data_IF_895524005818
#
_entry.id   IF_895524005818
#
_cell.length_a   1.000
_cell.length_b   1.000
_cell.length_c   1.000
_cell.angle_alpha   90.00
_cell.angle_beta   90.00
_cell.angle_gamma   90.00
#
_symmetry.space_group_name_H-M   'P 1'
#
loop_
_entity.id
_entity.type
_entity.pdbx_description
1 polymer ?
#
# COMPACT_ATOMS: atom_id res chain seq x y z
N UNK A 1 -8.64 -10.52 2.43
CA UNK A 1 -9.75 -10.52 1.73
C UNK A 1 -10.43 -9.10 1.74
N UNK A 2 -10.13 -8.47 2.41
CA UNK A 2 -11.60 -7.65 2.12
C UNK A 2 -11.76 -6.51 1.37
N UNK A 3 -10.80 -6.23 0.68
CA UNK A 3 -10.70 -5.09 -0.52
C UNK A 3 -11.97 -5.30 -1.37
N UNK A 4 -12.11 -7.08 -1.96
CA UNK A 4 -13.29 -7.47 -2.56
C UNK A 4 -14.89 -7.23 -1.74
N UNK A 5 -14.64 -7.18 -0.82
CA UNK A 5 -16.06 -6.49 -0.06
C UNK A 5 -17.18 -6.18 0.13
N UNK A 6 -16.23 -4.65 -0.07
CA UNK A 6 -16.70 -3.58 0.03
C UNK A 6 -16.94 -2.85 -1.95
N UNK A 7 -16.34 -3.45 -2.86
CA UNK A 7 -16.71 -3.51 -4.04
C UNK A 7 -17.59 -3.78 -4.63
N UNK A 8 -18.60 -4.45 -3.68
CA UNK A 8 -19.83 -5.38 -4.04
C UNK A 8 -21.14 -4.65 -3.99
N UNK A 9 -21.39 -3.65 -3.08
CA UNK A 9 -22.66 -2.98 -2.54
C UNK A 9 -22.91 -1.70 -3.52
N UNK A 10 -22.89 -1.70 -4.08
CA UNK A 10 -23.21 -0.19 -5.01
C UNK A 10 -23.30 -0.58 -6.53
N UNK A 11 -23.85 -1.70 -6.82
CA UNK A 11 -24.21 -2.24 -8.60
C UNK A 11 -25.40 -1.69 -8.39
N UNK A 12 -26.01 -0.51 -8.21
CA UNK A 12 -27.41 -0.24 -8.92
C UNK A 12 -27.46 -0.48 -10.38
N UNK A 13 -28.59 -1.39 -10.92
CA UNK A 13 -28.15 -1.90 -12.44
C UNK A 13 -29.18 -0.82 -13.05
N UNK A 14 -28.35 -0.26 -14.06
CA UNK A 14 -28.97 0.57 -15.20
C UNK A 14 -29.51 -0.21 -16.40
N UNK A 15 -31.36 -0.36 -15.72
CA UNK A 15 -31.73 -0.78 -17.14
C UNK A 15 -31.69 -0.03 -18.17
N UNK A 16 -30.89 -0.86 -19.48
CA UNK A 16 -30.92 -0.52 -20.90
C UNK A 16 -32.00 -0.92 -21.51
N UNK A 17 -32.99 -0.11 -22.32
CA UNK A 17 -33.77 -0.87 -23.38
C UNK A 17 -32.57 -1.19 -24.26
N UNK A 18 -32.97 -1.99 -25.14
CA UNK A 18 -32.35 -2.94 -26.63
C UNK A 18 -32.47 -1.95 -27.38
N UNK A 19 -31.57 -1.82 -28.69
CA UNK A 19 -31.58 -1.80 -29.74
C UNK A 19 -30.49 -2.38 -30.38
N UNK A 20 -30.97 -3.09 -32.08
CA UNK A 20 -30.37 -4.16 -32.63
C UNK A 20 -29.73 -3.59 -33.88
N UNK A 21 -28.52 -3.30 -34.17
CA UNK A 21 -27.91 -3.00 -35.23
C UNK A 21 -26.21 -3.20 -34.88
N UNK A 22 -25.26 -3.37 -35.75
CA UNK A 22 -25.38 -4.06 -37.01
C UNK A 22 -24.10 -4.52 -38.06
N UNK A 23 -23.46 -5.71 -38.01
CA UNK A 23 -22.21 -5.62 -38.64
C UNK A 23 -22.40 -5.24 -39.77
N UNK A 24 -21.10 -4.75 -40.68
CA UNK A 24 -20.50 -5.56 -41.43
C UNK A 24 -18.98 -5.53 -41.69
N UNK A 25 -18.17 -6.22 -42.75
CA UNK A 25 -16.69 -6.74 -42.42
C UNK A 25 -15.96 -5.70 -42.83
N UNK A 26 -14.74 -5.77 -42.66
CA UNK A 26 -13.61 -5.11 -43.37
C UNK A 26 -12.05 -5.78 -43.15
N UNK A 27 -11.61 -6.39 -44.35
CA UNK A 27 -10.55 -7.43 -44.24
C UNK A 27 -9.52 -6.08 -45.25
N UNK A 28 -8.48 -6.33 -44.61
CA UNK A 28 -7.40 -5.80 -45.86
C UNK A 28 -5.84 -6.17 -44.79
N UNK A 29 -5.14 -7.35 -45.25
CA UNK A 29 -3.94 -6.96 -46.39
C UNK A 29 -2.60 -7.02 -45.38
N UNK A 30 -1.47 -7.73 -46.29
CA UNK A 30 -0.14 -7.88 -45.57
C UNK A 30 1.04 -7.03 -46.34
N UNK A 31 2.38 -7.30 -46.62
CA UNK A 31 3.72 -6.12 -46.27
C UNK A 31 4.13 -5.63 -47.54
N UNK A 32 5.62 -5.79 -47.78
CA UNK A 32 6.44 -6.51 -47.21
C UNK A 32 7.59 -5.90 -46.63
N UNK A 33 9.14 -6.08 -46.66
CA UNK A 33 10.24 -5.99 -46.87
C UNK A 33 10.76 -4.19 -45.86
N UNK A 34 11.89 -4.22 -45.58
CA UNK A 34 13.31 -4.39 -45.61
C UNK A 34 13.99 -4.02 -44.77
N UNK A 35 15.52 -4.19 -44.65
CA UNK A 35 16.24 -4.71 -45.14
C UNK A 35 17.64 -5.66 -44.04
N UNK A 36 18.31 -6.06 -44.55
CA UNK A 36 19.86 -6.83 -43.66
C UNK A 36 21.17 -5.83 -43.31
N UNK A 37 21.61 -6.47 -42.43
CA UNK A 37 22.92 -5.96 -42.31
C UNK A 37 23.69 -5.52 -40.98
N UNK A 38 24.56 -5.93 -40.64
CA UNK A 38 26.04 -5.48 -40.40
C UNK A 38 26.51 -6.97 -39.62
N UNK A 39 28.46 -7.12 -39.98
CA UNK A 39 29.00 -7.79 -39.79
C UNK A 39 30.00 -7.54 -38.49
N UNK A 40 30.18 -7.90 -37.19
CA UNK A 40 30.71 -6.42 -36.32
C UNK A 40 32.51 -7.42 -35.28
N UNK A 41 32.47 -8.39 -36.07
CA UNK A 41 33.53 -9.60 -34.81
C UNK A 41 35.08 -8.19 -34.47
N UNK A 42 34.68 -7.72 -32.80
CA UNK A 42 35.83 -7.82 -32.41
C UNK A 42 36.36 -8.61 -31.46
N UNK A 43 37.47 -9.54 -31.06
CA UNK A 43 38.17 -9.82 -30.22
C UNK A 43 38.92 -8.74 -29.30
N UNK A 44 38.81 -8.65 -27.71
CA UNK A 44 39.19 -7.70 -26.85
C UNK A 44 39.79 -8.68 -25.90
N UNK A 45 40.83 -9.34 -25.91
CA UNK A 45 41.81 -10.15 -25.05
C UNK A 45 41.84 -8.97 -23.28
N UNK A 46 41.05 -8.82 -22.51
CA UNK A 46 41.64 -8.26 -21.37
C UNK A 46 42.02 -9.16 -19.87
N UNK A 47 42.71 -8.43 -19.11
CA UNK A 47 43.48 -9.04 -17.61
C UNK A 47 42.32 -10.00 -16.96
N UNK A 48 42.55 -11.34 -16.34
CA UNK A 48 42.51 -11.82 -15.34
C UNK A 48 41.52 -11.15 -13.95
N UNK A 49 40.15 -10.79 -13.81
CA UNK A 49 39.55 -10.49 -12.32
C UNK A 49 39.73 -11.23 -12.29
N UNK A 50 40.29 -11.10 -10.72
CA UNK A 50 39.92 -11.57 -9.21
C UNK A 50 38.50 -11.61 -9.07
N UNK A 51 38.27 -13.15 -8.39
CA UNK A 51 37.01 -13.54 -8.06
C UNK A 51 36.81 -12.37 -7.20
N UNK A 52 35.06 -12.09 -6.68
CA UNK A 52 34.52 -10.63 -6.07
C UNK A 52 34.51 -11.29 -4.93
N UNK A 53 35.25 -11.20 -3.70
CA UNK A 53 35.24 -11.38 -2.44
C UNK A 53 33.97 -11.41 -2.20
N UNK A 54 33.09 -12.45 -1.82
CA UNK A 54 32.05 -13.11 -1.00
C UNK A 54 31.89 -12.07 -0.03
N UNK A 55 30.87 -10.80 -0.12
CA UNK A 55 30.37 -9.98 0.83
C UNK A 55 29.76 -10.59 1.75
N UNK A 56 29.94 -11.32 2.95
CA UNK A 56 29.28 -12.42 3.48
C UNK A 56 28.76 -11.29 4.49
N UNK A 57 27.11 -11.11 4.18
CA UNK A 57 26.44 -10.63 4.41
C UNK A 57 25.69 -11.13 5.66
N UNK A 58 26.04 -9.91 6.61
CA UNK A 58 25.91 -11.17 8.23
C UNK A 58 24.31 -11.42 8.42
N UNK A 59 24.86 -12.57 8.85
CA UNK A 59 23.20 -13.28 8.96
C UNK A 59 21.99 -12.95 9.82
N UNK A 60 22.53 -11.95 10.66
CA UNK A 60 21.94 -11.59 11.91
C UNK A 60 20.98 -10.33 11.06
N UNK A 61 21.11 -9.51 10.00
CA UNK A 61 19.90 -9.20 8.97
C UNK A 61 18.95 -9.92 8.44
N UNK A 62 18.76 -10.88 7.94
CA UNK A 62 18.14 -11.95 7.66
C UNK A 62 17.38 -12.24 8.75
N UNK A 63 17.50 -12.76 10.17
CA UNK A 63 16.85 -13.27 11.20
C UNK A 63 16.37 -12.43 11.73
N UNK A 64 16.76 -10.79 11.28
CA UNK A 64 15.89 -9.57 12.28
C UNK A 64 15.07 -9.39 11.45
N UNK A 65 14.83 -9.59 10.22
CA UNK A 65 14.06 -9.28 9.36
C UNK A 65 12.70 -10.20 9.34
N UNK A 66 12.99 -11.57 9.62
CA UNK A 66 12.23 -12.32 9.98
C UNK A 66 11.59 -11.99 11.35
N UNK A 67 12.12 -11.52 12.31
CA UNK A 67 11.93 -11.34 13.50
C UNK A 67 10.65 -10.43 13.81
N UNK A 68 10.85 -9.16 12.96
CA UNK A 68 9.67 -8.21 12.58
C UNK A 68 8.30 -8.79 11.41
N UNK A 69 8.73 -9.02 10.77
CA UNK A 69 7.21 -9.85 9.88
C UNK A 69 6.69 -10.55 11.04
N UNK A 70 7.39 -11.94 11.85
CA UNK A 70 6.62 -12.29 13.00
C UNK A 70 6.13 -11.60 13.88
N UNK A 71 6.47 -10.44 14.25
CA UNK A 71 6.40 -9.35 15.14
C UNK A 71 4.89 -8.69 14.53
N UNK A 72 4.64 -8.70 13.28
CA UNK A 72 3.75 -7.84 12.78
C UNK A 72 2.93 -8.53 12.63
N UNK A 73 2.98 -10.02 12.11
CA UNK A 73 1.79 -11.26 12.37
C UNK A 73 1.24 -10.78 13.20
N UNK A 74 1.45 -11.34 14.57
CA UNK A 74 0.79 -11.72 15.51
C UNK A 74 0.61 -10.35 16.06
N UNK A 75 0.93 -9.33 15.94
CA UNK A 75 0.08 -7.86 16.56
C UNK A 75 -0.58 -7.96 15.58
N UNK A 76 -1.13 -7.89 14.12
CA UNK A 76 -2.12 -7.97 13.43
C UNK A 76 -2.98 -9.10 14.24
N UNK A 77 -2.73 -10.32 14.44
CA UNK A 77 -3.47 -11.39 14.62
C UNK A 77 -4.08 -11.42 16.08
N UNK A 78 -3.22 -10.55 16.68
CA UNK A 78 -3.69 -9.86 18.34
C UNK A 78 -4.77 -9.06 18.14
N UNK A 79 -3.97 -7.86 17.36
CA UNK A 79 -5.52 -6.48 17.59
C UNK A 79 -6.78 -7.19 16.54
N UNK A 80 -6.90 -8.08 16.14
CA UNK A 80 -8.43 -8.46 15.77
C UNK A 80 -8.96 -9.39 16.86
N UNK A 81 -8.22 -9.72 17.82
CA UNK A 81 -8.83 -10.50 18.77
C UNK A 81 -8.79 -9.02 20.01
N UNK A 82 -8.84 -7.92 20.12
CA UNK A 82 -8.65 -7.04 20.49
C UNK A 82 -8.11 -7.12 21.77
N UNK A 83 -6.35 -8.11 21.89
CA UNK A 83 -5.47 -8.37 22.76
C UNK A 83 -4.20 -8.22 22.78
N UNK A 84 -4.01 -6.63 21.45
CA UNK A 84 -2.70 -6.34 21.50
C UNK A 84 -1.84 -5.26 22.13
N UNK A 85 -3.12 -4.74 22.86
CA UNK A 85 -2.68 -3.17 23.73
C UNK A 85 -1.62 -4.08 24.60
N UNK A 86 -1.47 -5.33 25.67
CA UNK A 86 -0.47 -5.48 26.85
C UNK A 86 0.54 -5.83 25.95
N UNK A 87 1.03 -7.08 25.02
CA UNK A 87 2.06 -7.11 24.27
C UNK A 87 2.69 -5.80 23.26
N UNK A 88 2.27 -5.20 22.37
CA UNK A 88 2.53 -4.30 21.85
C UNK A 88 2.68 -3.16 22.39
N UNK A 89 1.00 -2.27 22.42
CA UNK A 89 0.82 -0.82 23.02
C UNK A 89 1.13 -0.11 24.47
N UNK A 90 0.91 -1.16 25.26
CA UNK A 90 0.92 -0.54 26.75
C UNK A 90 2.25 0.29 26.76
N UNK A 91 3.29 -0.03 26.49
CA UNK A 91 4.35 1.03 26.82
C UNK A 91 5.15 1.58 26.21
N UNK A 92 5.55 2.97 25.73
CA UNK A 92 6.33 4.03 24.74
C UNK A 92 7.40 3.00 23.89
N UNK A 93 8.64 2.23 24.51
CA UNK A 93 9.27 1.04 24.08
C UNK A 93 8.65 -0.05 23.88
N UNK A 94 7.25 -0.50 23.97
CA UNK A 94 6.71 -1.84 22.97
C UNK A 94 5.97 -0.95 21.66
N UNK A 95 5.56 0.12 21.61
CA UNK A 95 4.99 1.03 20.61
C UNK A 95 6.79 0.98 19.32
N UNK A 96 7.42 1.59 19.91
CA UNK A 96 8.96 1.95 19.29
C UNK A 96 9.49 0.65 18.91
N UNK A 97 9.04 -0.52 19.24
CA UNK A 97 9.27 -1.71 19.12
C UNK A 97 8.72 -2.25 17.45
N UNK A 98 7.67 -1.93 17.58
CA UNK A 98 6.53 -2.02 16.53
C UNK A 98 6.71 -0.93 15.28
N UNK A 99 6.86 0.08 15.48
CA UNK A 99 7.35 0.84 14.30
C UNK A 99 9.01 0.62 13.73
N UNK A 100 10.04 0.29 14.83
CA UNK A 100 10.87 -0.14 14.43
C UNK A 100 11.05 -1.59 13.33
N UNK A 101 9.82 -2.23 13.66
CA UNK A 101 9.47 -3.72 12.93
C UNK A 101 9.07 -3.30 11.53
N UNK A 102 7.89 -2.50 11.43
CA UNK A 102 7.12 -2.18 9.82
C UNK A 102 8.01 -1.74 9.48
N UNK A 103 9.19 -0.56 9.75
CA UNK A 103 10.37 0.08 8.55
C UNK A 103 11.05 -0.55 7.82
N UNK A 104 11.23 -1.78 9.25
CA UNK A 104 12.48 -2.92 8.63
C UNK A 104 11.82 -3.81 7.64
N UNK A 105 10.64 -4.10 7.71
CA UNK A 105 9.81 -5.27 6.96
C UNK A 105 9.32 -4.01 5.55
N UNK A 106 9.00 -3.01 5.83
CA UNK A 106 8.90 -2.07 4.76
C UNK A 106 10.07 -1.71 3.69
N UNK A 107 11.27 -1.41 4.46
CA UNK A 107 12.18 -1.07 3.48
C UNK A 107 13.17 -2.34 3.05
N UNK A 108 12.87 -4.06 3.44
CA UNK A 108 13.78 -4.66 3.01
C UNK A 108 13.06 -5.87 2.17
N UNK A 109 13.08 -6.27 1.24
CA UNK A 109 12.19 -7.25 0.37
C UNK A 109 12.18 -8.30 0.74
N UNK A 110 11.32 -8.97 0.91
CA UNK A 110 10.63 -10.46 1.43
C UNK A 110 9.44 -11.45 0.70
N UNK A 111 10.07 -11.92 -0.36
CA UNK A 111 9.53 -12.89 -1.46
C UNK A 111 8.40 -13.70 -0.81
N UNK A 112 8.49 -14.09 0.15
CA UNK A 112 7.46 -15.21 1.01
C UNK A 112 6.22 -14.23 1.21
N UNK A 113 6.03 -13.13 1.72
CA UNK A 113 5.05 -12.46 1.79
C UNK A 113 5.01 -11.24 -0.11
N UNK A 114 4.74 -12.02 -1.25
CA UNK A 114 5.13 -10.92 -2.41
C UNK A 114 5.75 -9.68 -1.83
N UNK A 115 6.03 -9.27 -1.31
CA UNK A 115 6.90 -8.05 -1.36
C UNK A 115 8.54 -7.84 -1.45
N UNK A 116 8.38 -6.74 -2.75
CA UNK A 116 9.59 -6.75 -3.56
C UNK A 116 10.67 -5.65 -2.95
N UNK A 117 10.04 -4.87 -1.51
CA UNK A 117 10.55 -3.60 -1.06
C UNK A 117 10.53 -2.72 -1.61
N UNK A 118 10.73 -1.16 -1.35
CA UNK A 118 10.01 0.05 -1.85
C UNK A 118 10.59 0.50 -3.51
N UNK A 119 10.35 0.93 -4.14
CA UNK A 119 10.09 0.77 -5.89
C UNK A 119 9.30 1.29 -6.49
N UNK A 120 9.52 1.80 -7.54
CA UNK A 120 8.59 2.73 -8.10
C UNK A 120 7.39 1.75 -8.90
N UNK A 121 7.66 0.59 -9.15
CA UNK A 121 6.66 -0.58 -9.26
C UNK A 121 6.24 -1.33 -8.52
N UNK A 122 6.34 -0.63 -7.12
CA UNK A 122 6.06 -1.50 -5.69
C UNK A 122 4.26 -1.02 -5.66
N UNK A 123 3.50 -1.82 -5.13
CA UNK A 123 2.05 -1.28 -4.86
C UNK A 123 1.80 -1.31 -2.94
N UNK A 124 2.25 -0.02 -2.19
CA UNK A 124 1.34 -0.22 -1.08
C UNK A 124 0.12 0.28 -0.83
N UNK A 125 -0.84 -0.37 -0.52
CA UNK A 125 -2.37 -0.14 -0.27
C UNK A 125 -2.00 0.49 1.26
N UNK A 126 -2.65 1.75 1.68
CA UNK A 126 -3.15 1.98 3.10
C UNK A 126 -4.62 2.38 3.04
N UNK A 127 -5.09 1.94 3.86
CA UNK A 127 -7.02 1.56 4.60
C UNK A 127 -7.21 2.06 5.88
N UNK A 128 -6.93 3.55 6.17
CA UNK A 128 -7.29 4.32 7.29
C UNK A 128 -9.04 4.23 7.77
N UNK A 129 -8.93 4.04 8.90
CA UNK A 129 -10.22 3.50 9.62
C UNK A 129 -10.54 4.55 10.74
N UNK A 130 -11.52 5.79 11.00
CA UNK A 130 -10.91 6.91 12.29
C UNK A 130 -12.90 7.32 12.19
N UNK A 131 -12.64 7.95 13.51
CA UNK A 131 -14.11 8.59 13.66
C UNK A 131 -14.60 9.89 13.19
N UNK A 132 -13.91 10.42 12.51
CA UNK A 132 -13.72 11.65 11.85
C UNK A 132 -12.75 11.96 10.24
N UNK A 133 -12.75 12.41 9.68
CA UNK A 133 -12.12 12.85 8.52
C UNK A 133 -10.49 13.66 8.60
N UNK A 134 -10.37 14.55 9.55
CA UNK A 134 -9.42 14.95 9.95
C UNK A 134 -8.67 13.93 10.40
N UNK A 135 -8.96 13.29 11.72
CA UNK A 135 -8.15 12.05 11.82
C UNK A 135 -7.71 10.83 11.07
N UNK A 136 -7.94 10.79 10.00
CA UNK A 136 -8.40 9.91 8.58
C UNK A 136 -6.97 10.69 8.11
N UNK A 137 -7.42 12.09 8.15
CA UNK A 137 -6.04 12.72 7.36
C UNK A 137 -4.83 13.07 7.83
N UNK A 138 -4.47 13.54 9.15
CA UNK A 138 -3.43 13.18 9.71
C UNK A 138 -3.02 11.54 9.45
N UNK A 139 -3.40 10.87 10.42
CA UNK A 139 -2.87 9.25 10.02
C UNK A 139 -2.30 8.85 8.32
N UNK A 140 -3.08 9.58 7.69
CA UNK A 140 -2.90 9.21 6.35
C UNK A 140 -1.78 9.99 6.04
N UNK A 141 -1.18 11.53 6.40
CA UNK A 141 -0.27 12.17 5.86
C UNK A 141 0.81 11.30 6.83
N UNK A 142 1.00 10.76 8.29
CA UNK A 142 1.70 10.35 9.08
C UNK A 142 2.28 9.34 8.28
N UNK A 143 1.45 8.59 7.48
CA UNK A 143 1.76 7.34 7.04
C UNK A 143 2.45 7.53 5.45
N UNK A 144 1.92 8.37 5.35
CA UNK A 144 2.85 8.81 3.64
C UNK A 144 4.64 9.30 4.38
N UNK A 145 4.73 10.25 5.31
CA UNK A 145 5.59 10.52 5.66
C UNK A 145 6.78 9.64 5.71
N UNK A 146 6.03 9.16 6.81
CA UNK A 146 7.33 8.07 7.09
C UNK A 146 7.57 6.75 6.38
N UNK A 147 6.91 6.67 5.42
CA UNK A 147 6.87 5.74 4.16
C UNK A 147 7.69 6.03 2.94
N UNK A 148 7.76 7.29 2.72
CA UNK A 148 8.11 8.17 1.60
C UNK A 148 7.12 7.85 0.42
N UNK A 149 6.06 8.03 0.82
CA UNK A 149 5.08 7.81 -0.32
C UNK A 149 4.44 9.20 -0.36
N UNK A 150 3.84 9.72 -1.62
CA UNK A 150 3.42 11.11 -1.95
C UNK A 150 1.72 10.99 -1.64
N UNK A 151 1.85 12.44 -1.15
CA UNK A 151 0.52 12.65 -0.27
C UNK A 151 -0.62 13.33 -1.42
N UNK A 152 -1.85 12.46 -1.75
CA UNK A 152 -2.62 12.70 -2.68
C UNK A 152 -3.55 13.26 -2.19
N UNK A 153 -4.67 14.67 -2.49
CA UNK A 153 -5.43 15.10 -2.18
C UNK A 153 -6.55 13.74 -1.87
N UNK A 154 -7.51 13.22 -0.88
CA UNK A 154 -8.52 12.14 -1.09
C UNK A 154 -9.63 13.06 -1.73
N UNK A 155 -9.76 12.50 -2.78
CA UNK A 155 -11.38 12.64 -3.45
C UNK A 155 -12.49 11.94 -2.40
N UNK A 156 -13.80 12.57 -2.83
CA UNK A 156 -15.06 12.19 -2.02
C UNK A 156 -15.59 11.24 -2.65
N UNK A 157 -16.12 10.16 -2.00
CA UNK A 157 -16.82 9.18 -2.56
C UNK A 157 -18.44 9.00 -2.18
N UNK A 158 -18.90 9.86 -1.54
CA UNK A 158 -19.97 10.29 -0.82
C UNK A 158 -21.02 11.05 -1.71
N UNK A 159 -21.85 10.77 -2.30
CA UNK A 159 -23.28 11.38 -3.20
C UNK A 159 -23.41 12.81 -2.61
N UNK A 160 -23.41 13.81 -3.29
CA UNK A 160 -23.56 15.21 -3.26
C UNK A 160 -22.23 15.70 -2.05
N UNK A 161 -21.47 15.09 -1.83
CA UNK A 161 -20.19 15.44 -1.28
C UNK A 161 -19.11 15.74 -2.15
N UNK A 162 -18.74 16.79 -2.58
CA UNK A 162 -17.35 16.93 -3.39
C UNK A 162 -16.14 17.07 -3.24
N UNK A 163 -16.10 17.77 -1.47
CA UNK A 163 -15.11 17.72 -0.51
C UNK A 163 -14.98 17.12 0.73
N UNK A 164 -14.34 16.13 0.43
CA UNK A 164 -13.99 14.57 1.01
C UNK A 164 -13.63 15.44 2.98
N UNK A 165 -12.65 16.27 2.72
CA UNK A 165 -12.85 16.93 4.53
C UNK A 165 -13.95 17.79 4.98
N UNK A 166 -15.26 17.82 4.40
CA UNK A 166 -16.38 18.49 4.67
C UNK A 166 -17.42 17.25 5.28
N UNK A 167 -16.76 15.60 5.18
CA UNK A 167 -17.33 14.92 5.74
C UNK A 167 -17.74 14.63 7.17
N UNK A 168 -18.59 13.65 8.07
CA UNK A 168 -18.68 14.09 9.38
C UNK A 168 -19.14 12.36 9.87
N UNK A 169 -19.15 12.64 10.76
CA UNK A 169 -18.90 10.67 11.58
C UNK A 169 -17.58 9.69 10.92
N UNK A 170 -18.28 8.57 11.24
CA UNK A 170 -16.95 7.54 10.67
C UNK A 170 -16.89 7.72 9.18
N UNK A 171 -15.46 7.30 8.87
CA UNK A 171 -15.14 7.44 7.72
C UNK A 171 -13.86 6.13 7.33
N UNK A 172 -13.80 5.80 5.84
CA UNK A 172 -12.75 4.53 5.26
C UNK A 172 -12.17 5.57 4.33
N UNK A 173 -11.13 6.26 4.62
CA UNK A 173 -9.66 6.50 3.63
C UNK A 173 -8.70 5.34 3.22
N UNK A 174 -9.25 5.29 1.84
CA UNK A 174 -8.33 4.36 0.92
C UNK A 174 -7.25 5.25 -0.14
N UNK A 175 -6.04 4.44 -0.25
CA UNK A 175 -4.84 5.64 -0.56
C UNK A 175 -3.87 3.97 -1.01
N UNK A 176 -3.48 4.36 -2.74
CA UNK A 176 -2.79 3.38 -3.33
C UNK A 176 -1.34 4.04 -4.03
N UNK A 177 -0.82 3.62 -3.77
CA UNK A 177 0.43 4.17 -3.81
C UNK A 177 1.22 4.16 -5.48
N UNK A 178 0.76 3.34 -6.08
CA UNK A 178 1.29 2.95 -7.35
C UNK A 178 0.03 3.51 -8.44
N UNK A 179 -1.55 3.92 -8.10
CA UNK A 179 -2.31 4.17 -8.96
C UNK A 179 -2.54 5.74 -8.60
N UNK A 180 -2.04 6.18 -7.70
CA UNK A 180 -2.36 7.55 -7.05
C UNK A 180 -3.62 7.48 -6.84
N UNK A 181 -4.51 6.38 -6.34
CA UNK A 181 -6.23 6.19 -6.38
C UNK A 181 -6.18 6.84 -4.65
N UNK A 182 -6.40 8.02 -4.03
CA UNK A 182 -6.80 8.15 -3.12
C UNK A 182 -8.51 8.68 -2.71
N UNK A 183 -9.66 8.00 -1.52
CA UNK A 183 -10.46 8.75 -1.49
C UNK A 183 -10.91 8.00 0.03
N UNK A 184 -12.21 8.96 0.13
CA UNK A 184 -13.04 8.78 1.29
C UNK A 184 -14.65 8.05 1.36
N UNK A 185 -14.51 7.71 1.64
CA UNK A 185 -16.20 6.85 1.78
C UNK A 185 -16.78 7.11 3.56
N UNK A 186 -17.83 6.86 3.57
CA UNK A 186 -18.55 6.71 5.22
C UNK A 186 -17.89 5.35 5.52
N UNK A 187 -18.18 5.20 6.69
CA UNK A 187 -17.85 3.95 7.34
C UNK A 187 -18.39 4.37 8.65
N UNK A 188 -19.77 2.90 8.89
CA UNK A 188 -20.60 3.16 10.02
C UNK A 188 -20.20 1.67 11.06
N UNK A 189 -18.67 1.63 10.99
CA UNK A 189 -18.18 0.52 11.78
C UNK A 189 -17.70 0.55 12.88
N UNK A 190 -17.11 -0.52 13.44
CA UNK A 190 -16.63 -0.40 14.61
C UNK A 190 -15.01 0.03 14.85
N UNK A 191 -14.46 -0.75 13.58
CA UNK A 191 -12.93 -0.96 13.84
C UNK A 191 -11.92 0.59 13.67
N UNK A 192 -11.40 0.97 13.72
CA UNK A 192 -9.77 2.00 14.01
C UNK A 192 -9.01 1.73 13.89
N UNK A 193 -7.93 2.87 13.45
CA UNK A 193 -6.85 2.76 12.96
C UNK A 193 -6.46 2.72 10.98
N UNK A 194 -5.08 2.37 11.37
CA UNK A 194 -4.62 2.10 10.15
C UNK A 194 -4.21 0.52 9.84
N UNK A 195 -4.79 0.14 8.55
CA UNK A 195 -4.08 -1.29 7.39
C UNK A 195 -3.21 -0.85 6.17
N UNK A 196 -2.31 -1.55 6.48
CA UNK A 196 -0.95 -1.51 5.25
C UNK A 196 -1.05 -2.76 4.42
N UNK A 197 -1.20 -2.27 3.19
CA UNK A 197 -0.87 -4.02 2.56
C UNK A 197 0.54 -3.87 1.76
N UNK A 198 1.23 -4.69 2.09
CA UNK A 198 2.58 -4.92 1.57
C UNK A 198 2.73 -6.22 0.72
N UNK A 199 2.62 -6.24 -0.90
CA UNK A 199 2.61 -7.30 -1.70
C UNK A 199 1.19 -8.20 -1.12
N UNK A 200 1.12 -9.22 -1.30
CA UNK A 200 0.21 -10.21 -0.43
C UNK A 200 -0.55 -10.22 1.13
N UNK A 201 0.58 -9.51 2.22
CA UNK A 201 0.19 -9.27 3.33
C UNK A 201 -0.56 -8.20 3.44
N UNK A 202 -1.66 -8.36 4.15
CA UNK A 202 -2.43 -6.75 4.74
C UNK A 202 -1.85 -7.07 6.37
N UNK A 203 -2.08 -5.99 7.15
CA UNK A 203 -1.01 -5.73 8.34
C UNK A 203 -2.00 -4.76 8.98
N UNK A 204 -2.06 -4.45 10.05
CA UNK A 204 -2.91 -4.05 11.39
C UNK A 204 -4.21 -4.67 12.29
N UNK A 205 -5.21 -3.76 12.51
CA UNK A 205 -5.01 -1.84 12.26
C UNK A 205 -3.75 -1.61 13.08
N UNK A 206 -3.25 -0.59 12.55
CA UNK A 206 -2.17 0.08 13.48
C UNK A 206 -3.04 1.73 13.93
N UNK A 207 -2.64 2.15 15.46
CA UNK A 207 -2.91 3.28 16.28
C UNK A 207 -2.86 4.01 15.25
N UNK A 208 -4.23 4.82 14.70
CA UNK A 208 -3.98 6.58 13.96
C UNK A 208 -2.75 7.31 14.60
N UNK A 209 -2.65 7.37 15.55
CA UNK A 209 -1.57 8.48 15.90
C UNK A 209 -0.38 7.13 16.36
N UNK A 210 -0.15 6.40 15.36
CA UNK A 210 0.93 5.17 15.28
C UNK A 210 2.66 6.19 14.70
N UNK A 211 2.70 7.00 14.36
CA UNK A 211 3.83 8.01 14.33
C UNK A 211 3.80 9.32 14.97
N UNK A 212 2.52 9.76 15.34
CA UNK A 212 2.24 10.83 15.82
C UNK A 212 1.54 10.79 17.22
N UNK A 213 2.24 10.22 18.13
CA UNK A 213 1.58 9.66 19.64
C UNK A 213 0.50 10.81 20.19
N UNK A 214 1.13 12.16 20.10
CA UNK A 214 1.00 13.21 20.73
C UNK A 214 -0.42 13.81 20.07
N UNK A 215 -0.45 13.67 18.59
CA UNK A 215 -1.31 14.65 17.42
C UNK A 215 -1.04 16.02 17.61
N UNK A 216 0.62 15.97 17.47
CA UNK A 216 1.44 17.14 17.43
C UNK A 216 0.71 18.35 16.20
N UNK A 217 0.64 17.55 14.88
CA UNK A 217 1.26 17.40 13.57
C UNK A 217 -0.75 18.11 13.18
N UNK A 218 -0.84 19.72 13.39
CA UNK A 218 -2.44 19.34 12.79
C UNK A 218 -3.15 18.49 11.42
N UNK A 219 -4.30 18.69 11.35
CA UNK A 219 -4.75 17.74 9.82
C UNK A 219 -4.57 18.90 9.14
N UNK A 220 -3.82 17.53 8.01
CA UNK A 220 -3.75 18.42 6.44
C UNK A 220 -4.42 19.31 5.77
N UNK A 221 -4.33 20.53 5.24
CA UNK A 221 -5.22 21.55 4.32
C UNK A 221 -5.26 21.13 3.14
N UNK A 222 -6.46 20.06 3.16
CA UNK A 222 -6.34 19.32 1.16
C UNK A 222 -6.53 20.63 0.15
#
# INVERSE_FOLDING_TARGET
>A
MWAQQLGRQHAVAPRRPATRVGLPCGTNLLPPTSTAGFLGRTHATGPSASPPVAGNVPNTAVADLEAAWETLRDFTLKEFRGVAQEPYLSSPAKREKLRAALLLAYRQPYPAAGWTGPGPDTEVLLGVVASDVKFAARAYRDWCDELGLELVRPASRVEGMEDAMQLKGGVYLKYNSKTKLCYVTRYDGKDRGVLVQLGQLQLGHFPLGFFDEALSKPAPSF
#
